data_IF_910233183003
#
_entry.id   IF_910233183003
#
_cell.length_a   1.000
_cell.length_b   1.000
_cell.length_c   1.000
_cell.angle_alpha   90.00
_cell.angle_beta   90.00
_cell.angle_gamma   90.00
#
_symmetry.space_group_name_H-M   'P 1'
#
loop_
_entity.id
_entity.type
_entity.pdbx_description
1 polymer ?
#
# COMPACT_ATOMS: atom_id res chain seq x y z
N UNK A 1 -9.38 7.06 14.05
CA UNK A 1 -9.27 9.02 12.99
C UNK A 1 -8.33 9.31 12.17
N UNK A 2 -7.60 8.91 12.50
CA UNK A 2 -6.20 9.39 11.77
C UNK A 2 -5.86 8.35 10.59
N UNK A 3 -6.19 7.06 10.48
CA UNK A 3 -6.31 6.35 9.35
C UNK A 3 -7.19 6.72 8.01
N UNK A 4 -7.99 7.22 8.60
CA UNK A 4 -9.33 7.74 7.82
C UNK A 4 -8.68 8.62 7.16
N UNK A 5 -8.38 9.71 7.78
CA UNK A 5 -7.75 11.21 7.44
C UNK A 5 -6.65 11.09 6.52
N UNK A 6 -5.67 10.25 6.80
CA UNK A 6 -4.57 9.62 5.79
C UNK A 6 -4.83 9.08 4.26
N UNK A 7 -5.51 8.26 4.73
CA UNK A 7 -6.09 7.54 3.71
C UNK A 7 -6.85 8.16 1.89
N UNK A 8 -7.70 9.19 3.01
CA UNK A 8 -8.53 9.74 2.13
C UNK A 8 -7.84 10.73 1.54
N UNK A 9 -6.96 11.76 2.16
CA UNK A 9 -5.64 13.21 1.58
C UNK A 9 -4.88 12.14 0.42
N UNK A 10 -4.17 11.13 0.98
CA UNK A 10 -3.47 10.34 -0.17
C UNK A 10 -3.96 10.05 -1.30
N UNK A 11 -5.49 9.23 -1.38
CA UNK A 11 -5.78 9.28 -2.29
C UNK A 11 -6.93 10.34 -2.96
N UNK A 12 -7.24 11.14 -2.19
CA UNK A 12 -7.38 12.72 -3.26
C UNK A 12 -6.35 13.11 -3.66
N UNK A 13 -5.43 13.50 -3.56
CA UNK A 13 -4.65 14.18 -3.91
C UNK A 13 -3.08 13.52 -4.99
N UNK A 14 -3.33 11.80 -4.97
CA UNK A 14 -2.48 10.95 -5.37
C UNK A 14 -2.94 9.96 -6.03
N UNK A 15 -2.62 9.79 -7.45
CA UNK A 15 -2.78 8.51 -8.01
C UNK A 15 -1.95 7.10 -7.50
N UNK A 16 -2.36 6.03 -6.28
CA UNK A 16 -0.85 4.94 -6.35
C UNK A 16 -1.53 3.99 -7.70
N UNK A 17 -0.01 3.91 -8.36
CA UNK A 17 0.52 3.25 -9.43
C UNK A 17 1.36 2.20 -8.75
N UNK A 18 0.98 1.25 -9.10
CA UNK A 18 2.04 -0.01 -8.42
C UNK A 18 3.26 0.23 -9.63
N UNK A 19 4.47 0.01 -9.50
CA UNK A 19 5.77 -0.24 -10.38
C UNK A 19 5.89 -1.93 -10.29
N UNK A 20 5.09 -2.85 -9.45
CA UNK A 20 5.05 -4.18 -9.79
C UNK A 20 3.52 -4.44 -10.67
N UNK A 21 3.11 -5.36 -11.37
CA UNK A 21 2.00 -5.57 -11.72
C UNK A 21 1.15 -6.34 -10.43
N UNK A 22 -0.10 -5.86 -10.40
CA UNK A 22 -0.58 -6.22 -9.08
C UNK A 22 -0.86 -8.09 -9.50
N UNK A 23 -0.95 -8.50 -10.02
CA UNK A 23 -1.13 -9.91 -10.51
C UNK A 23 0.23 -10.46 -9.06
N UNK A 24 1.45 -10.05 -9.54
CA UNK A 24 2.53 -10.50 -8.63
C UNK A 24 2.45 -10.01 -6.81
N UNK A 25 1.18 -8.85 -6.52
CA UNK A 25 1.27 -8.33 -5.51
C UNK A 25 1.19 -9.70 -4.59
N UNK A 26 2.22 -10.50 -3.95
CA UNK A 26 1.62 -11.38 -3.17
C UNK A 26 1.47 -10.75 -1.29
N UNK A 27 0.35 -10.83 -0.83
CA UNK A 27 -0.27 -10.38 0.06
C UNK A 27 -0.14 -11.09 1.28
N UNK A 28 0.77 -12.35 0.86
CA UNK A 28 0.91 -13.41 1.85
C UNK A 28 2.32 -12.78 2.97
N UNK A 29 1.66 -12.47 4.36
CA UNK A 29 2.57 -12.42 5.18
C UNK A 29 4.02 -12.72 5.59
N UNK A 30 5.26 -12.00 5.12
CA UNK A 30 6.41 -12.50 5.32
C UNK A 30 6.39 -13.11 6.88
N UNK A 31 6.02 -12.81 8.05
CA UNK A 31 6.03 -13.24 9.39
C UNK A 31 4.84 -13.33 9.70
N UNK A 32 4.67 -14.45 10.26
CA UNK A 32 3.00 -14.91 10.91
C UNK A 32 3.26 -15.43 12.19
N UNK A 33 3.93 -14.33 13.39
CA UNK A 33 4.65 -14.62 14.25
C UNK A 33 3.10 -14.00 15.31
N UNK A 34 3.96 -12.87 15.90
CA UNK A 34 3.29 -11.54 16.71
C UNK A 34 2.55 -10.58 15.87
N UNK A 35 3.09 -9.92 14.66
CA UNK A 35 2.29 -9.14 13.61
C UNK A 35 2.31 -9.54 12.74
N UNK A 36 1.31 -9.65 11.59
CA UNK A 36 1.54 -10.27 10.13
C UNK A 36 2.01 -8.99 9.27
N UNK A 37 3.33 -8.64 9.00
CA UNK A 37 3.92 -7.40 8.25
C UNK A 37 4.00 -7.79 6.68
N UNK A 38 3.30 -7.26 6.10
CA UNK A 38 3.34 -7.54 4.58
C UNK A 38 4.61 -7.88 4.15
N UNK A 39 5.32 -7.95 2.52
CA UNK A 39 6.10 -7.80 2.50
C UNK A 39 6.54 -6.55 1.84
N UNK A 40 8.16 -5.89 1.37
CA UNK A 40 8.04 -4.58 1.12
C UNK A 40 7.88 -4.32 -0.30
N UNK A 41 6.63 -3.92 -0.30
CA UNK A 41 6.22 -3.31 -1.99
C UNK A 41 6.79 -2.22 -2.19
N UNK A 42 6.90 -1.81 -3.43
CA UNK A 42 7.19 -0.30 -3.93
C UNK A 42 6.07 0.44 -4.28
N UNK A 43 5.41 1.55 -5.02
CA UNK A 43 4.74 2.28 -4.97
C UNK A 43 4.84 3.52 -5.35
N UNK A 44 4.39 3.92 -6.87
CA UNK A 44 4.18 5.57 -7.15
C UNK A 44 3.08 5.96 -6.43
N UNK A 45 3.34 7.66 -5.89
CA UNK A 45 2.26 8.66 -6.13
C UNK A 45 2.31 9.34 -7.00
N UNK A 46 1.46 9.37 -7.72
CA UNK A 46 1.22 10.09 -8.91
C UNK A 46 0.21 11.38 -8.73
N UNK A 47 0.93 12.33 -8.37
CA UNK A 47 -0.52 13.37 -8.50
C UNK A 47 -1.49 13.89 -9.28
N UNK A 48 -2.86 14.10 -8.98
CA UNK A 48 -3.54 14.05 -9.68
C UNK A 48 -3.61 16.15 -10.29
#
# INVERSE_FOLDING_TARGET
>A
MELFLFLTTILQNFKLNSLVPTKDIDTTPVVNGFASLPPPYQLCFIPV
#
